data_IF_303308229880
#
_entry.id   IF_303308229880
#
_cell.length_a   1.000
_cell.length_b   1.000
_cell.length_c   1.000
_cell.angle_alpha   90.00
_cell.angle_beta   90.00
_cell.angle_gamma   90.00
#
_symmetry.space_group_name_H-M   'P 1'
#
loop_
_entity.id
_entity.type
_entity.pdbx_description
1 polymer ?
#
# COMPACT_ATOMS: atom_id res chain seq x y z
N UNK A 1 -21.13 -13.18 53.02
CA UNK A 1 -20.46 -12.42 52.26
C UNK A 1 -19.71 -13.24 51.06
N UNK A 2 -20.28 -13.55 50.10
CA UNK A 2 -19.67 -14.67 49.55
C UNK A 2 -18.67 -13.35 48.13
N UNK A 3 -17.14 -13.55 48.12
CA UNK A 3 -16.33 -13.34 47.89
C UNK A 3 -16.84 -13.24 46.50
N UNK A 4 -16.79 -12.18 45.70
CA UNK A 4 -17.07 -11.71 44.50
C UNK A 4 -15.83 -12.42 43.88
N UNK A 5 -15.89 -13.48 43.11
CA UNK A 5 -14.80 -14.71 42.44
C UNK A 5 -14.57 -13.69 41.25
N UNK A 6 -13.37 -13.07 40.90
CA UNK A 6 -12.88 -12.55 39.71
C UNK A 6 -12.51 -13.51 38.72
N UNK A 7 -14.17 -13.56 38.05
CA UNK A 7 -13.50 -14.70 36.71
C UNK A 7 -12.50 -14.49 35.90
N UNK A 8 -11.76 -13.42 35.66
CA UNK A 8 -10.53 -13.25 34.58
C UNK A 8 -9.14 -14.11 35.80
N UNK A 9 -9.25 -13.47 36.61
CA UNK A 9 -8.32 -14.19 37.38
C UNK A 9 -8.30 -15.78 37.81
N UNK A 10 -9.97 -16.28 37.44
CA UNK A 10 -9.86 -17.82 37.47
C UNK A 10 -9.48 -18.20 36.67
N UNK A 11 -10.48 -17.76 35.27
CA UNK A 11 -10.14 -18.20 34.14
C UNK A 11 -8.24 -18.05 33.87
N UNK A 12 -7.80 -16.96 34.10
CA UNK A 12 -5.83 -16.96 34.23
C UNK A 12 -5.49 -18.00 34.65
N UNK A 13 -5.62 -18.47 36.28
CA UNK A 13 -5.34 -19.27 36.79
C UNK A 13 -5.26 -20.61 36.29
N UNK A 14 -6.33 -20.90 35.79
CA UNK A 14 -6.68 -22.67 35.82
C UNK A 14 -6.31 -22.63 33.97
N UNK A 15 -6.05 -22.26 32.96
CA UNK A 15 -5.50 -22.00 32.12
C UNK A 15 -3.70 -22.03 32.43
N UNK A 16 -3.01 -21.20 33.02
CA UNK A 16 -1.83 -21.61 34.01
C UNK A 16 -1.43 -23.02 34.32
N UNK A 17 -2.30 -23.47 35.47
CA UNK A 17 -2.42 -24.34 35.98
C UNK A 17 -2.76 -25.74 35.16
N UNK A 18 -3.27 -25.79 33.56
CA UNK A 18 -3.31 -26.57 32.92
C UNK A 18 -4.88 -27.38 33.04
N UNK A 19 -5.70 -26.86 33.97
CA UNK A 19 -7.21 -27.03 34.08
C UNK A 19 -8.18 -26.95 32.90
N UNK A 20 -7.86 -27.18 31.80
CA UNK A 20 -8.34 -26.72 30.82
C UNK A 20 -10.04 -27.10 30.50
N UNK A 21 -10.13 -27.94 31.25
CA UNK A 21 -12.10 -28.36 31.07
C UNK A 21 -12.59 -27.90 31.87
N UNK A 22 -12.21 -27.38 33.30
CA UNK A 22 -12.70 -26.85 34.09
C UNK A 22 -12.57 -25.20 33.25
N UNK A 23 -11.92 -24.49 33.04
CA UNK A 23 -11.96 -23.07 32.42
C UNK A 23 -12.78 -23.32 31.26
N UNK A 24 -13.00 -24.42 30.53
CA UNK A 24 -14.19 -24.15 29.29
C UNK A 24 -15.32 -24.71 29.93
N UNK A 25 -15.67 -25.19 31.48
CA UNK A 25 -17.09 -25.19 31.85
C UNK A 25 -17.18 -23.61 32.74
N UNK A 26 -16.90 -23.28 32.82
CA UNK A 26 -17.02 -22.17 33.37
C UNK A 26 -18.07 -21.09 32.60
N UNK A 27 -18.27 -20.61 31.46
CA UNK A 27 -18.94 -20.25 30.88
C UNK A 27 -20.23 -20.55 30.69
N UNK A 28 -20.49 -22.03 30.93
CA UNK A 28 -21.67 -23.15 31.17
C UNK A 28 -22.54 -22.84 32.64
N UNK A 29 -21.92 -22.78 33.51
CA UNK A 29 -22.28 -22.56 34.73
C UNK A 29 -23.30 -21.17 35.54
N UNK A 30 -24.46 -21.67 35.60
CA UNK A 30 -25.38 -20.30 35.85
C UNK A 30 -24.43 -19.24 36.82
N UNK A 31 -23.88 -20.47 37.85
CA UNK A 31 -22.88 -19.45 38.88
C UNK A 31 -21.74 -18.26 38.20
N UNK A 32 -21.33 -18.26 37.22
CA UNK A 32 -20.51 -17.15 36.36
C UNK A 32 -20.97 -16.88 35.08
N UNK A 33 -22.08 -17.30 34.50
CA UNK A 33 -22.85 -16.96 33.13
C UNK A 33 -22.84 -15.20 33.26
N UNK A 34 -23.85 -14.66 34.21
CA UNK A 34 -23.19 -13.03 33.89
C UNK A 34 -21.98 -12.51 34.08
N UNK A 35 -21.48 -12.68 35.04
CA UNK A 35 -20.27 -12.21 35.50
C UNK A 35 -19.17 -12.58 34.21
N UNK A 36 -19.00 -13.62 33.81
CA UNK A 36 -18.27 -14.18 32.73
C UNK A 36 -18.89 -13.16 31.30
N UNK A 37 -19.59 -12.96 31.17
CA UNK A 37 -20.13 -11.90 29.80
C UNK A 37 -20.36 -10.69 30.19
N UNK A 38 -20.12 -10.06 31.43
CA UNK A 38 -19.74 -8.75 31.53
C UNK A 38 -18.20 -8.61 31.74
N UNK A 39 -17.63 -9.54 31.66
CA UNK A 39 -15.86 -9.30 31.60
C UNK A 39 -15.07 -9.92 30.63
N UNK A 40 -16.10 -10.31 29.32
CA UNK A 40 -15.96 -10.63 27.93
C UNK A 40 -14.43 -9.65 27.35
N UNK A 41 -14.37 -8.14 27.55
CA UNK A 41 -13.09 -7.48 27.10
C UNK A 41 -12.04 -8.37 28.12
N UNK A 42 -11.96 -8.46 29.05
CA UNK A 42 -10.70 -8.42 29.75
C UNK A 42 -10.50 -10.30 29.61
N UNK A 43 -11.46 -10.71 29.21
CA UNK A 43 -11.19 -12.22 29.24
C UNK A 43 -10.18 -12.66 27.99
N UNK A 44 -10.97 -11.93 26.86
CA UNK A 44 -10.11 -11.91 25.68
C UNK A 44 -8.45 -11.24 25.56
N UNK A 45 -8.15 -10.64 26.15
CA UNK A 45 -7.01 -9.94 26.90
C UNK A 45 -6.27 -11.17 27.62
N UNK A 46 -6.78 -11.69 28.35
CA UNK A 46 -6.20 -13.05 28.93
C UNK A 46 -5.62 -14.02 28.51
N UNK A 47 -6.85 -14.30 27.63
CA UNK A 47 -7.11 -15.51 26.72
C UNK A 47 -5.96 -15.57 25.74
N UNK A 48 -5.54 -14.15 24.82
CA UNK A 48 -4.55 -14.28 23.99
C UNK A 48 -3.21 -13.85 24.53
N UNK A 49 -3.27 -13.56 25.52
CA UNK A 49 -1.94 -13.33 26.41
C UNK A 49 -1.38 -14.51 26.86
N UNK A 50 -2.18 -15.50 27.02
CA UNK A 50 -1.03 -17.15 27.36
C UNK A 50 -0.55 -17.51 26.26
N UNK A 51 -0.64 -17.20 24.65
CA UNK A 51 -0.28 -17.29 23.37
C UNK A 51 1.28 -16.78 23.42
N UNK A 52 1.82 -17.81 22.80
CA UNK A 52 3.34 -17.11 22.38
C UNK A 52 3.71 -18.40 21.18
N UNK A 53 4.60 -18.19 20.23
CA UNK A 53 5.28 -18.91 19.01
C UNK A 53 5.19 -20.58 19.07
N UNK A 54 5.67 -20.37 20.26
CA UNK A 54 6.29 -22.43 20.80
C UNK A 54 4.88 -22.74 21.11
N UNK A 55 3.61 -21.99 21.63
CA UNK A 55 2.24 -22.83 22.29
C UNK A 55 2.14 -23.82 21.84
N UNK A 56 1.57 -24.06 20.21
CA UNK A 56 1.06 -24.73 19.74
C UNK A 56 1.94 -26.09 19.95
N UNK A 57 3.29 -26.35 19.87
CA UNK A 57 4.39 -27.13 19.78
C UNK A 57 4.19 -27.61 21.27
N UNK A 58 4.70 -27.32 21.90
CA UNK A 58 4.45 -27.36 23.66
C UNK A 58 3.79 -27.74 24.36
N UNK A 59 2.68 -26.72 24.43
CA UNK A 59 1.45 -26.63 24.73
C UNK A 59 0.05 -27.25 24.07
N UNK A 60 0.02 -27.78 23.30
CA UNK A 60 -1.30 -27.85 22.30
C UNK A 60 -3.04 -27.66 22.87
N UNK A 61 -2.65 -28.36 24.07
CA UNK A 61 -3.86 -28.30 24.78
C UNK A 61 -4.68 -27.25 25.20
N UNK A 62 -3.27 -25.98 25.64
CA UNK A 62 -3.70 -24.65 25.76
C UNK A 62 -4.07 -23.73 24.76
N UNK A 63 -3.30 -23.98 23.67
CA UNK A 63 -3.97 -23.06 22.53
C UNK A 63 -5.04 -23.69 22.00
N UNK A 64 -5.49 -24.88 21.95
CA UNK A 64 -6.84 -25.80 21.79
C UNK A 64 -7.70 -24.66 22.63
N UNK A 65 -7.44 -24.82 23.97
CA UNK A 65 -8.33 -24.34 24.85
C UNK A 65 -8.65 -22.62 24.62
N UNK A 66 -7.42 -21.96 24.81
CA UNK A 66 -7.56 -20.47 24.03
C UNK A 66 -8.49 -20.20 22.94
N UNK A 67 -8.61 -21.05 22.04
CA UNK A 67 -9.18 -21.32 20.67
C UNK A 67 -10.86 -21.28 20.92
N UNK A 68 -11.02 -22.31 21.81
CA UNK A 68 -12.49 -22.70 22.00
C UNK A 68 -13.07 -22.11 23.45
N UNK A 69 -12.07 -21.05 24.09
CA UNK A 69 -12.68 -20.23 24.99
C UNK A 69 -12.74 -18.86 24.39
N UNK A 70 -12.04 -18.57 22.94
CA UNK A 70 -12.19 -17.38 22.28
C UNK A 70 -14.12 -17.46 21.70
N UNK A 71 -13.85 -18.61 21.04
CA UNK A 71 -15.14 -19.11 20.16
C UNK A 71 -16.20 -18.69 21.42
N UNK A 72 -16.39 -18.82 22.31
CA UNK A 72 -17.38 -18.76 23.39
C UNK A 72 -17.39 -17.41 24.01
N UNK A 73 -16.36 -16.82 24.10
CA UNK A 73 -16.45 -15.61 24.22
C UNK A 73 -17.25 -14.82 22.87
N UNK A 74 -17.07 -14.94 21.97
CA UNK A 74 -17.02 -14.32 20.53
C UNK A 74 -19.14 -14.52 20.86
N UNK A 75 -19.18 -15.98 21.05
CA UNK A 75 -20.88 -16.05 21.20
C UNK A 75 -21.89 -15.41 22.12
N UNK A 76 -21.00 -15.05 23.33
CA UNK A 76 -21.87 -14.54 24.24
C UNK A 76 -21.32 -12.63 24.28
N UNK A 77 -20.49 -12.01 23.91
CA UNK A 77 -19.85 -10.99 23.92
C UNK A 77 -20.63 -10.09 22.73
N UNK A 78 -21.20 -8.52 23.13
CA UNK A 78 -21.38 -7.44 22.39
C UNK A 78 -20.70 -7.38 20.97
N UNK A 79 -20.96 -7.64 20.07
CA UNK A 79 -20.13 -7.10 18.51
C UNK A 79 -19.34 -6.31 18.72
N UNK A 80 -19.80 -4.90 19.04
CA UNK A 80 -19.12 -3.52 18.74
C UNK A 80 -17.92 -3.77 19.95
N UNK A 81 -18.10 -4.51 21.50
CA UNK A 81 -16.96 -4.43 22.14
C UNK A 81 -16.13 -5.34 22.18
N UNK A 82 -16.75 -6.90 21.34
CA UNK A 82 -15.62 -7.63 21.15
C UNK A 82 -14.37 -7.37 20.07
N UNK A 83 -15.26 -5.91 18.92
CA UNK A 83 -14.34 -5.77 18.25
C UNK A 83 -13.41 -4.85 18.44
N UNK A 84 -13.64 -3.82 18.92
CA UNK A 84 -12.85 -2.72 19.72
C UNK A 84 -11.66 -3.57 19.96
N UNK A 85 -11.70 -4.78 21.19
CA UNK A 85 -11.18 -5.28 21.76
C UNK A 85 -10.01 -6.75 20.83
N UNK A 86 -10.48 -7.23 19.64
CA UNK A 86 -9.96 -7.23 18.80
C UNK A 86 -8.99 -6.88 18.32
N UNK A 87 -9.41 -5.63 17.40
CA UNK A 87 -8.18 -4.60 17.21
C UNK A 87 -7.02 -4.38 17.95
N UNK A 88 -7.37 -3.74 19.36
CA UNK A 88 -6.17 -3.55 20.11
C UNK A 88 -5.12 -4.71 20.31
N UNK A 89 -5.81 -5.86 20.70
CA UNK A 89 -5.01 -6.96 20.91
C UNK A 89 -4.32 -7.68 19.57
N UNK A 90 -4.74 -6.70 18.02
CA UNK A 90 -4.11 -7.29 16.87
C UNK A 90 -3.04 -5.85 17.27
N UNK A 91 -2.94 -4.98 17.59
CA UNK A 91 -1.97 -3.92 17.60
C UNK A 91 -0.91 -4.26 18.79
N UNK A 92 -1.31 -4.67 19.84
CA UNK A 92 -0.66 -5.11 21.01
C UNK A 92 0.21 -6.35 20.99
N UNK A 93 -0.37 -7.42 19.63
CA UNK A 93 0.65 -8.87 19.75
C UNK A 93 1.83 -8.82 19.84
N UNK A 94 2.68 -9.49 20.56
CA UNK A 94 4.31 -9.42 20.67
C UNK A 94 4.54 -10.61 20.08
N UNK A 95 3.98 -11.47 19.04
CA UNK A 95 4.40 -12.45 18.27
C UNK A 95 3.26 -12.96 17.56
N UNK A 96 3.54 -13.64 16.44
CA UNK A 96 2.82 -13.92 15.65
C UNK A 96 1.28 -15.08 15.85
N UNK A 97 2.02 -15.74 16.67
CA UNK A 97 1.15 -16.72 17.35
C UNK A 97 -0.29 -16.04 17.66
N UNK A 98 -0.06 -15.11 18.38
CA UNK A 98 -0.99 -13.97 19.17
C UNK A 98 -2.03 -13.39 17.63
N UNK A 99 -0.87 -13.19 17.50
CA UNK A 99 -2.08 -12.63 15.92
C UNK A 99 -2.34 -13.51 15.15
N UNK A 100 -2.32 -15.24 15.00
CA UNK A 100 -2.82 -16.05 14.21
C UNK A 100 -3.97 -16.23 14.72
N UNK A 101 -3.80 -16.81 16.00
CA UNK A 101 -5.09 -17.08 17.28
C UNK A 101 -6.32 -15.99 16.79
N UNK A 102 -6.27 -15.05 16.90
CA UNK A 102 -7.23 -13.90 16.79
C UNK A 102 -8.12 -13.87 15.52
N UNK A 103 -7.10 -14.02 14.82
CA UNK A 103 -7.89 -14.27 13.02
C UNK A 103 -9.83 -14.72 13.12
N UNK A 104 -9.43 -15.75 13.64
CA UNK A 104 -10.91 -16.72 13.72
C UNK A 104 -11.53 -16.63 14.03
N UNK A 105 -11.70 -16.08 15.73
CA UNK A 105 -12.61 -15.36 16.40
C UNK A 105 -13.07 -13.74 15.50
N UNK A 106 -12.41 -13.06 15.61
CA UNK A 106 -12.59 -12.07 14.60
C UNK A 106 -13.26 -11.79 13.38
N UNK A 107 -13.05 -12.91 12.55
CA UNK A 107 -13.83 -13.43 11.65
C UNK A 107 -15.34 -13.62 12.07
N UNK A 108 -15.62 -14.76 12.61
CA UNK A 108 -16.58 -15.34 13.77
C UNK A 108 -17.68 -13.95 14.00
N UNK A 109 -16.73 -12.55 14.84
CA UNK A 109 -17.62 -11.64 15.33
C UNK A 109 -18.11 -10.52 14.22
N UNK A 110 -17.65 -11.01 13.11
CA UNK A 110 -17.62 -9.53 11.98
C UNK A 110 -18.95 -10.15 11.39
N UNK A 111 -19.44 -11.53 11.40
CA UNK A 111 -20.39 -12.45 10.35
C UNK A 111 -21.43 -12.18 11.54
N UNK A 112 -21.36 -12.34 12.81
CA UNK A 112 -22.65 -11.59 13.48
C UNK A 112 -23.31 -9.64 13.33
N UNK A 113 -22.04 -9.33 13.36
CA UNK A 113 -22.05 -7.85 12.99
C UNK A 113 -23.34 -7.79 11.34
N UNK A 114 -24.68 -7.18 11.89
CA UNK A 114 -25.61 -6.88 10.67
C UNK A 114 -26.10 -5.40 10.27
N UNK A 115 -25.31 -4.29 11.31
CA UNK A 115 -25.30 -3.19 10.83
C UNK A 115 -23.98 -2.41 10.91
N UNK A 116 -23.34 -1.89 9.40
CA UNK A 116 -22.20 -0.82 9.37
C UNK A 116 -20.80 -2.30 8.47
N UNK A 117 -21.55 -3.80 8.72
CA UNK A 117 -20.40 -4.34 8.24
C UNK A 117 -19.24 -3.90 7.71
N UNK A 118 -19.19 -2.99 6.40
CA UNK A 118 -18.10 -2.87 5.71
C UNK A 118 -17.17 -1.75 6.89
N UNK A 119 -17.90 -1.21 7.12
CA UNK A 119 -16.80 0.20 7.94
C UNK A 119 -16.04 -1.23 9.36
N UNK A 120 -16.63 -1.92 9.88
CA UNK A 120 -15.74 -2.33 11.04
C UNK A 120 -15.01 -3.52 10.08
N UNK A 121 -15.39 -3.57 9.16
CA UNK A 121 -14.25 -4.59 8.07
C UNK A 121 -12.92 -4.08 7.80
N UNK A 122 -12.87 -2.54 7.55
CA UNK A 122 -12.42 -2.11 7.23
C UNK A 122 -11.37 -1.55 8.65
N UNK A 123 -11.73 -1.24 9.73
CA UNK A 123 -11.08 -0.91 10.95
C UNK A 123 -10.27 -2.63 10.99
N UNK A 124 -10.46 -3.68 10.84
CA UNK A 124 -10.12 -4.59 11.22
C UNK A 124 -8.79 -4.99 9.71
N UNK A 125 -8.85 -4.28 8.83
CA UNK A 125 -7.62 -5.02 7.71
C UNK A 125 -6.65 -3.98 7.85
N UNK A 126 -7.11 -2.71 8.16
CA UNK A 126 -6.24 -1.51 8.85
C UNK A 126 -5.53 -2.21 9.65
N UNK A 127 -6.13 -2.34 10.55
CA UNK A 127 -5.19 -2.91 12.20
C UNK A 127 -4.34 -4.79 11.65
N UNK A 128 -4.76 -5.01 11.00
CA UNK A 128 -4.26 -6.06 9.98
C UNK A 128 -2.86 -5.73 9.37
N UNK A 129 -3.50 -4.66 8.34
CA UNK A 129 -2.11 -3.73 7.52
C UNK A 129 -1.04 -2.93 8.44
N UNK A 130 -1.68 -2.32 9.33
CA UNK A 130 -0.03 -1.97 10.75
C UNK A 130 0.65 -3.07 10.89
N UNK A 131 -0.13 -3.90 11.60
CA UNK A 131 0.61 -5.12 11.64
C UNK A 131 1.46 -5.75 10.94
N UNK A 132 1.17 -6.26 9.46
CA UNK A 132 2.34 -6.57 8.66
C UNK A 132 3.24 -5.54 8.24
N UNK A 133 3.16 -3.82 8.22
CA UNK A 133 4.03 -2.97 8.12
C UNK A 133 4.88 -2.52 8.95
N UNK A 134 4.78 -3.14 10.18
CA UNK A 134 5.36 -3.07 11.46
C UNK A 134 6.84 -4.69 11.11
N UNK A 135 6.26 -5.53 10.59
CA UNK A 135 7.33 -6.25 9.97
C UNK A 135 8.49 -6.06 9.48
N UNK A 136 9.85 -5.95 9.95
CA UNK A 136 10.88 -5.78 9.19
C UNK A 136 11.27 -6.48 7.16
N UNK A 137 11.94 -5.39 6.99
CA UNK A 137 11.98 -6.03 5.73
C UNK A 137 13.72 -5.90 5.47
N UNK A 138 13.72 -7.47 5.31
CA UNK A 138 15.61 -7.05 4.72
C UNK A 138 15.66 -6.33 3.57
N UNK A 139 16.93 -5.47 3.40
CA UNK A 139 17.04 -5.02 2.55
C UNK A 139 18.88 -5.51 1.86
N UNK A 140 18.64 -6.64 1.66
CA UNK A 140 19.85 -7.10 0.99
C UNK A 140 20.05 -6.93 -0.65
N UNK A 141 20.64 -7.08 -1.27
CA UNK A 141 20.83 -6.82 -2.82
C UNK A 141 21.41 -7.84 -3.07
N UNK A 142 20.12 -9.04 -3.18
CA UNK A 142 20.95 -10.24 -3.45
C UNK A 142 20.48 -10.80 -4.97
N UNK A 143 21.38 -11.32 -5.37
CA UNK A 143 21.46 -11.46 -6.69
C UNK A 143 21.55 -12.67 -7.78
N UNK A 144 20.95 -13.12 -8.80
CA UNK A 144 20.42 -14.21 -9.31
C UNK A 144 20.39 -15.39 -8.37
N UNK A 145 21.12 -16.80 -8.18
CA UNK A 145 20.50 -17.51 -7.15
C UNK A 145 21.18 -17.07 -5.68
N UNK A 146 21.45 -16.22 -5.17
CA UNK A 146 21.82 -16.00 -4.23
C UNK A 146 20.01 -16.09 -3.24
N UNK A 147 19.25 -15.06 -3.98
CA UNK A 147 18.09 -15.30 -4.21
C UNK A 147 17.46 -16.61 -3.47
N UNK A 148 17.79 -17.24 -3.14
CA UNK A 148 17.30 -18.58 -2.89
C UNK A 148 17.57 -18.96 -1.50
N UNK A 149 18.52 -17.82 -1.03
CA UNK A 149 18.89 -17.94 0.94
C UNK A 149 18.12 -17.02 1.09
N UNK A 150 17.09 -16.01 0.60
CA UNK A 150 15.92 -15.37 1.18
C UNK A 150 15.15 -16.12 2.45
N UNK A 151 14.81 -17.51 1.54
CA UNK A 151 14.03 -18.29 2.07
C UNK A 151 14.70 -18.76 3.90
N UNK A 152 15.79 -18.71 3.68
CA UNK A 152 16.52 -18.72 5.34
C UNK A 152 16.68 -17.75 6.43
N UNK A 153 15.74 -16.38 5.90
CA UNK A 153 16.52 -15.16 6.33
C UNK A 153 15.22 -15.18 7.34
N UNK A 154 15.11 -14.96 8.75
CA UNK A 154 14.14 -14.77 9.62
C UNK A 154 12.66 -13.94 9.16
N UNK A 155 13.03 -13.01 8.84
CA UNK A 155 12.03 -12.22 8.66
C UNK A 155 10.75 -12.37 7.20
N UNK A 156 11.76 -12.67 6.35
CA UNK A 156 11.14 -13.27 5.20
C UNK A 156 10.51 -14.46 5.47
N UNK A 157 10.79 -15.49 6.34
CA UNK A 157 10.49 -16.61 6.92
C UNK A 157 8.90 -15.85 8.15
N UNK A 158 9.06 -15.09 8.80
CA UNK A 158 7.90 -14.13 9.51
C UNK A 158 6.91 -13.69 8.05
N UNK A 159 7.24 -13.34 7.27
CA UNK A 159 6.32 -12.43 6.16
C UNK A 159 5.40 -13.47 6.04
N UNK A 160 6.42 -14.45 5.40
CA UNK A 160 5.63 -15.81 4.46
C UNK A 160 4.45 -16.26 5.00
N UNK A 161 4.97 -16.71 7.14
CA UNK A 161 3.83 -16.86 7.77
C UNK A 161 3.17 -16.37 7.58
N UNK A 162 2.79 -15.07 8.08
CA UNK A 162 2.05 -13.93 8.29
C UNK A 162 1.19 -13.81 7.21
N UNK A 163 1.53 -13.78 6.14
CA UNK A 163 0.55 -13.46 4.96
C UNK A 163 -0.08 -14.94 4.41
N UNK A 164 0.56 -16.02 5.08
CA UNK A 164 -0.06 -17.56 4.50
C UNK A 164 -1.52 -17.71 5.70
N UNK A 165 -1.61 -16.65 6.91
CA UNK A 165 -2.35 -16.95 8.03
C UNK A 165 -4.00 -16.35 7.36
N UNK A 166 -3.50 -14.79 6.31
CA UNK A 166 -4.40 -13.95 6.07
C UNK A 166 -5.72 -14.46 5.44
N UNK A 167 -5.63 -15.81 3.76
CA UNK A 167 -6.77 -15.87 3.32
C UNK A 167 -7.56 -16.84 4.09
N UNK A 168 -7.18 -17.23 5.19
CA UNK A 168 -8.53 -18.15 5.99
C UNK A 168 -8.99 -16.98 6.40
N UNK A 169 -8.70 -15.86 6.61
CA UNK A 169 -9.64 -14.70 7.10
C UNK A 169 -10.32 -13.96 6.69
N UNK A 170 -9.61 -13.58 5.49
CA UNK A 170 -10.56 -12.47 4.05
C UNK A 170 -11.82 -13.50 3.39
N UNK A 171 -11.09 -15.06 2.82
CA UNK A 171 -11.56 -15.40 1.65
C UNK A 171 -13.22 -15.76 2.08
N UNK A 172 -14.00 -15.80 3.37
CA UNK A 172 -15.74 -15.81 3.49
C UNK A 172 -16.27 -14.89 3.06
N UNK A 173 -15.55 -13.37 3.30
CA UNK A 173 -15.88 -12.47 2.97
C UNK A 173 -15.82 -11.62 1.42
N UNK A 174 -14.88 -12.49 0.38
CA UNK A 174 -14.92 -12.50 -0.53
C UNK A 174 -15.91 -13.67 -1.71
N UNK A 175 -16.28 -14.75 -0.53
CA UNK A 175 -17.05 -15.44 -1.04
C UNK A 175 -18.62 -14.75 -1.10
N UNK A 176 -18.71 -14.09 0.35
CA UNK A 176 -20.06 -13.32 0.27
C UNK A 176 -20.80 -11.78 -0.76
N UNK A 177 -19.37 -11.30 -1.10
CA UNK A 177 -19.29 -10.16 -1.46
C UNK A 177 -19.70 -10.69 -3.24
N UNK A 178 -19.10 -12.10 -3.38
CA UNK A 178 -19.53 -12.81 -4.84
C UNK A 178 -20.66 -12.98 -5.05
N UNK A 179 -21.11 -13.72 -3.98
CA UNK A 179 -22.87 -13.92 -3.42
C UNK A 179 -23.93 -12.60 -3.35
N UNK A 180 -23.82 -11.89 -3.05
CA UNK A 180 -24.46 -10.63 -2.67
C UNK A 180 -23.75 -9.53 -3.09
N UNK A 181 -23.34 -8.46 -4.19
CA UNK A 181 -22.37 -7.44 -4.33
C UNK A 181 -22.81 -6.37 -3.94
N UNK A 182 -21.93 -5.90 -2.22
CA UNK A 182 -22.21 -4.63 -1.93
C UNK A 182 -20.61 -3.96 -1.88
N UNK A 183 -21.35 -3.02 -3.06
CA UNK A 183 -20.34 -2.02 -3.52
C UNK A 183 -19.32 -1.30 -2.45
N UNK A 184 -19.16 -1.11 -1.04
CA UNK A 184 -18.65 -0.76 -0.25
C UNK A 184 -17.93 -1.62 -0.10
N UNK A 185 -17.54 -2.72 0.73
CA UNK A 185 -17.10 -3.96 1.32
C UNK A 185 -16.07 -4.51 0.15
N UNK A 186 -16.67 -4.47 -1.22
CA UNK A 186 -16.45 -5.05 -2.18
C UNK A 186 -14.81 -3.89 -2.34
N UNK A 187 -15.21 -2.62 -2.67
CA UNK A 187 -14.09 -1.53 -2.69
C UNK A 187 -13.78 -2.08 -1.25
N UNK A 188 -12.99 -2.03 0.13
CA UNK A 188 -12.64 -1.98 1.12
C UNK A 188 -11.68 -3.60 0.99
N UNK A 189 -12.30 -4.45 0.57
CA UNK A 189 -11.91 -5.70 0.47
C UNK A 189 -10.63 -5.56 -0.90
N UNK A 190 -10.80 -4.61 -1.74
CA UNK A 190 -10.12 -5.00 -2.76
C UNK A 190 -8.88 -3.93 -2.64
N UNK A 191 -9.07 -3.01 -1.93
CA UNK A 191 -7.99 -1.74 -1.15
C UNK A 191 -7.18 -2.60 -0.44
N UNK A 192 -7.41 -3.87 0.55
CA UNK A 192 -6.59 -4.16 1.50
C UNK A 192 -5.78 -5.44 0.31
N UNK A 193 -6.61 -5.63 -0.39
CA UNK A 193 -5.70 -7.05 -1.28
C UNK A 193 -4.89 -6.71 -1.97
N UNK A 194 -5.16 -5.05 -2.75
CA UNK A 194 -3.97 -4.16 -3.16
C UNK A 194 -2.69 -3.77 -2.26
N UNK A 195 -3.37 -2.86 -0.95
CA UNK A 195 -2.31 -2.96 -0.13
C UNK A 195 -1.21 -4.16 0.59
N UNK A 196 -1.79 -5.10 0.36
CA UNK A 196 -1.28 -6.58 0.56
C UNK A 196 -0.07 -6.72 -0.60
N UNK A 197 -0.30 -6.47 -1.86
CA UNK A 197 0.93 -6.19 -3.10
C UNK A 197 1.65 -5.09 -3.05
N UNK A 198 1.12 -3.94 -2.74
CA UNK A 198 2.11 -2.84 -2.84
C UNK A 198 2.83 -2.49 -1.29
N UNK A 199 2.60 -3.14 -0.46
CA UNK A 199 3.27 -3.00 1.08
C UNK A 199 4.87 -2.83 0.97
N UNK A 200 5.45 -4.04 -0.22
CA UNK A 200 6.92 -4.34 -0.34
C UNK A 200 7.65 -4.01 -1.42
N UNK A 201 7.03 -3.21 -2.66
CA UNK A 201 7.56 -2.88 -4.29
C UNK A 201 8.85 -1.58 -3.03
N UNK A 202 9.39 -1.36 -2.40
CA UNK A 202 10.42 -0.50 -2.28
C UNK A 202 10.16 1.02 -2.16
N UNK A 203 9.06 1.20 -2.11
CA UNK A 203 8.25 2.74 -2.94
C UNK A 203 7.76 2.72 -1.14
N UNK A 204 8.91 4.03 -0.67
CA UNK A 204 8.36 4.51 1.08
C UNK A 204 7.87 5.44 0.72
N UNK A 205 5.95 5.36 0.15
CA UNK A 205 5.76 6.51 0.29
C UNK A 205 3.73 6.14 0.34
N UNK A 206 3.81 4.81 0.28
CA UNK A 206 2.45 4.78 0.86
C UNK A 206 2.56 4.35 2.62
N UNK A 207 2.41 5.40 3.50
CA UNK A 207 1.29 5.26 4.77
C UNK A 207 0.59 4.70 4.67
N UNK A 208 0.06 3.57 5.70
CA UNK A 208 -1.00 3.21 5.81
C UNK A 208 -2.69 4.20 5.57
N UNK A 209 -3.22 3.28 4.99
CA UNK A 209 -4.85 4.30 5.27
C UNK A 209 -5.11 4.69 6.70
N UNK A 210 -5.06 6.32 6.05
CA UNK A 210 -5.40 7.55 7.54
C UNK A 210 -4.91 7.23 8.48
N UNK A 211 -3.68 7.81 8.78
CA UNK A 211 -3.54 7.89 10.58
C UNK A 211 -4.92 9.22 10.82
N UNK A 212 -5.64 8.54 12.19
CA UNK A 212 -6.27 9.16 13.23
C UNK A 212 -5.35 9.33 14.29
N UNK A 213 -4.19 10.42 14.59
CA UNK A 213 -3.39 10.26 15.55
C UNK A 213 -4.64 10.90 16.56
N UNK A 214 -4.66 9.89 17.85
CA UNK A 214 -5.30 9.78 19.03
C UNK A 214 -4.14 10.42 19.98
N UNK A 215 -4.10 11.55 20.32
CA UNK A 215 -2.81 12.44 20.95
C UNK A 215 -3.52 11.97 22.29
N UNK A 216 -2.58 10.96 23.22
CA UNK A 216 -2.51 10.75 24.71
C UNK A 216 -1.07 10.32 24.75
N UNK A 217 -0.64 11.70 25.59
CA UNK A 217 0.34 11.97 26.35
C UNK A 217 0.39 10.97 27.54
N UNK A 218 1.66 10.65 27.40
CA UNK A 218 3.11 10.24 28.73
C UNK A 218 4.12 10.40 28.37
N UNK A 219 5.03 11.11 28.57
CA UNK A 219 6.68 11.18 28.93
C UNK A 219 6.45 10.39 30.33
N UNK A 220 7.49 9.33 30.19
CA UNK A 220 8.02 8.77 31.36
C UNK A 220 8.29 7.15 30.79
N UNK A 221 8.95 6.68 30.15
CA UNK A 221 10.50 6.43 30.53
C UNK A 221 11.30 6.37 29.81
N UNK A 222 12.25 7.55 29.39
CA UNK A 222 13.27 7.79 28.64
C UNK A 222 14.38 7.48 29.69
N UNK A 223 15.11 6.16 30.52
CA UNK A 223 16.09 6.80 30.91
C UNK A 223 16.44 5.13 31.72
N UNK A 224 16.57 4.15 30.71
CA UNK A 224 17.35 2.93 31.65
C UNK A 224 18.27 2.07 29.94
N UNK A 225 19.53 2.07 30.46
CA UNK A 225 20.26 1.27 29.10
C UNK A 225 21.58 2.23 27.96
N UNK A 226 22.50 3.16 29.13
CA UNK A 226 23.80 3.27 28.54
C UNK A 226 24.62 2.01 29.10
N UNK A 227 25.29 1.76 28.31
CA UNK A 227 26.52 0.75 28.30
C UNK A 227 26.44 -0.45 28.25
N UNK A 228 26.85 -0.73 26.93
CA UNK A 228 28.61 -1.55 26.52
C UNK A 228 29.78 -1.72 25.28
N UNK A 229 30.82 -1.41 25.73
CA UNK A 229 31.77 -0.93 24.57
C UNK A 229 31.48 -2.42 23.73
N UNK A 230 31.56 -2.08 22.52
CA UNK A 230 32.16 -2.99 21.50
C UNK A 230 33.45 -2.62 21.12
N UNK A 231 34.55 -3.36 21.09
CA UNK A 231 35.81 -3.11 19.80
C UNK A 231 35.20 -2.83 18.87
N UNK A 232 35.74 -2.17 18.13
CA UNK A 232 36.04 -1.69 16.23
C UNK A 232 36.90 -2.90 16.08
N UNK A 233 36.30 -3.53 15.13
CA UNK A 233 37.32 -4.24 13.84
C UNK A 233 36.70 -3.79 13.04
N UNK A 234 36.69 -2.63 12.29
CA UNK A 234 36.94 -1.75 10.66
C UNK A 234 37.44 -2.95 9.89
N UNK A 235 36.45 -3.35 8.91
CA UNK A 235 36.80 -4.36 7.58
C UNK A 235 36.50 -3.59 6.60
N UNK A 236 37.03 -3.26 5.87
CA UNK A 236 37.50 -2.19 4.29
C UNK A 236 36.91 -2.94 3.46
N UNK A 237 35.46 -3.61 3.00
CA UNK A 237 34.89 -4.18 1.96
C UNK A 237 34.15 -3.72 1.37
N UNK A 238 32.86 -2.77 1.95
CA UNK A 238 32.23 -2.10 1.64
C UNK A 238 32.18 -1.07 0.14
N UNK A 239 33.34 -0.53 0.30
CA UNK A 239 33.94 0.60 -0.46
C UNK A 239 33.72 0.02 -2.19
N UNK A 240 34.47 -0.73 -1.80
CA UNK A 240 34.69 -1.04 -3.51
C UNK A 240 33.44 -2.16 -4.20
N UNK A 241 32.83 -2.32 -4.08
CA UNK A 241 31.30 -2.82 -4.61
C UNK A 241 30.26 -1.96 -4.62
N UNK A 242 30.04 -0.50 -3.74
CA UNK A 242 29.33 0.14 -4.50
C UNK A 242 29.87 1.05 -5.31
N UNK A 243 31.09 0.90 -5.58
CA UNK A 243 31.99 1.80 -6.66
C UNK A 243 31.70 0.81 -8.04
N UNK A 244 31.60 -0.40 -8.08
CA UNK A 244 31.32 -1.11 -9.07
C UNK A 244 29.89 -1.00 -9.48
N UNK A 245 29.33 -1.30 -8.98
CA UNK A 245 28.01 -1.25 -9.14
C UNK A 245 27.44 0.34 -9.51
N UNK A 246 28.04 1.22 -9.18
CA UNK A 246 27.58 2.68 -9.51
C UNK A 246 27.95 3.01 -10.94
N UNK A 247 29.39 2.00 -11.15
CA UNK A 247 30.46 1.91 -12.46
C UNK A 247 28.93 1.35 -13.35
N UNK A 248 29.04 0.70 -13.61
CA UNK A 248 28.00 -0.35 -14.27
C UNK A 248 26.61 0.39 -14.50
N UNK A 249 25.58 1.31 -13.41
CA UNK A 249 24.68 1.66 -13.57
C UNK A 249 25.12 2.85 -14.38
N UNK A 250 25.95 3.52 -14.54
CA UNK A 250 26.72 4.89 -15.43
C UNK A 250 26.66 4.51 -16.68
N UNK A 251 27.09 2.94 -17.09
CA UNK A 251 27.67 2.64 -18.42
C UNK A 251 26.04 1.84 -19.19
N UNK A 252 24.87 1.53 -17.53
CA UNK A 252 23.50 1.50 -18.75
C UNK A 252 22.84 2.53 -19.10
N UNK A 253 23.50 3.60 -18.18
CA UNK A 253 22.88 4.77 -18.03
C UNK A 253 23.40 5.58 -19.81
N UNK A 254 24.77 5.68 -19.51
CA UNK A 254 25.03 6.19 -21.23
C UNK A 254 25.26 5.20 -22.39
N UNK A 255 24.61 3.93 -22.32
CA UNK A 255 24.19 3.51 -23.71
C UNK A 255 22.41 3.26 -23.67
N UNK A 256 21.62 3.50 -22.90
CA UNK A 256 20.27 3.79 -22.81
C UNK A 256 20.21 5.41 -23.90
N UNK A 257 20.70 6.21 -22.71
CA UNK A 257 20.82 7.79 -23.23
C UNK A 257 21.30 7.76 -25.16
N UNK A 258 22.53 6.89 -25.55
CA UNK A 258 22.80 7.11 -27.18
C UNK A 258 21.55 6.27 -27.90
N UNK A 259 21.62 4.95 -27.43
CA UNK A 259 20.04 4.34 -27.72
C UNK A 259 19.29 5.09 -28.31
N UNK A 260 18.07 6.18 -27.56
CA UNK A 260 17.63 7.16 -27.77
C UNK A 260 17.58 7.61 -29.58
N UNK A 261 18.88 8.15 -29.66
CA UNK A 261 18.86 8.63 -30.67
C UNK A 261 18.67 7.73 -31.83
N UNK A 262 18.24 6.67 -32.28
CA UNK A 262 17.68 5.56 -32.45
C UNK A 262 16.87 4.83 -32.87
N UNK A 263 16.15 5.26 -31.71
CA UNK A 263 14.61 5.20 -31.29
C UNK A 263 13.38 5.31 -32.61
N UNK A 264 13.69 6.42 -33.40
CA UNK A 264 13.44 7.00 -34.88
C UNK A 264 13.43 6.54 -35.81
N UNK A 265 14.12 5.58 -36.24
CA UNK A 265 14.58 4.36 -36.79
C UNK A 265 13.84 2.89 -36.83
N UNK A 266 14.67 2.47 -35.39
CA UNK A 266 14.55 1.13 -34.59
C UNK A 266 13.24 0.85 -34.24
N UNK A 267 12.71 1.94 -33.30
CA UNK A 267 11.05 1.99 -32.45
C UNK A 267 12.26 1.58 -31.12
N UNK A 268 11.18 1.35 -30.14
CA UNK A 268 11.71 0.66 -28.75
C UNK A 268 12.41 -0.40 -28.41
N UNK A 269 13.06 -0.95 -29.19
CA UNK A 269 13.42 -2.38 -29.24
C UNK A 269 15.28 -2.52 -28.80
N UNK A 270 15.19 -3.52 -28.58
CA UNK A 270 16.89 -4.18 -28.51
C UNK A 270 18.08 -3.77 -29.79
N UNK A 271 17.14 -3.21 -30.96
CA UNK A 271 18.44 -2.83 -32.32
C UNK A 271 18.55 -1.51 -31.83
N UNK A 272 17.90 -0.79 -31.15
CA UNK A 272 17.83 0.28 -30.67
C UNK A 272 18.89 0.11 -29.86
N UNK A 273 18.98 -0.31 -28.71
CA UNK A 273 20.11 -0.41 -27.26
C UNK A 273 21.39 -1.14 -28.06
N UNK A 274 21.32 -1.83 -29.18
CA UNK A 274 22.06 -2.59 -29.61
C UNK A 274 23.40 -0.96 -30.69
N UNK A 275 22.56 -0.24 -31.36
CA UNK A 275 22.82 0.80 -31.85
C UNK A 275 23.72 1.85 -30.90
N UNK A 276 22.81 1.92 -29.70
CA UNK A 276 23.30 2.87 -28.71
C UNK A 276 24.27 2.39 -27.80
N UNK A 277 24.84 1.31 -27.76
CA UNK A 277 25.84 0.12 -27.02
C UNK A 277 27.25 0.53 -28.12
N UNK A 278 26.79 0.94 -29.76
CA UNK A 278 28.13 0.97 -30.18
C UNK A 278 28.61 2.42 -30.54
N UNK A 279 27.59 3.47 -30.55
CA UNK A 279 27.57 4.82 -30.41
C UNK A 279 28.64 4.93 -29.40
N UNK A 280 27.69 4.35 -28.16
CA UNK A 280 28.35 4.68 -26.81
C UNK A 280 29.63 4.15 -26.48
N UNK A 281 30.78 3.36 -27.95
CA UNK A 281 32.18 2.38 -27.95
C UNK A 281 31.86 1.34 -27.42
N UNK A 282 30.71 0.49 -27.07
CA UNK A 282 30.52 -1.13 -26.67
C UNK A 282 30.58 -1.85 -27.68
N UNK A 283 30.59 -2.92 -28.14
CA UNK A 283 29.89 -3.74 -29.00
C UNK A 283 28.46 -3.91 -28.72
N UNK A 284 27.57 -4.35 -30.32
CA UNK A 284 26.08 -4.42 -30.32
C UNK A 284 25.75 -5.63 -29.24
N UNK A 285 25.87 -7.04 -29.03
CA UNK A 285 26.31 -7.56 -27.69
C UNK A 285 25.92 -7.08 -26.29
N UNK A 286 26.28 -6.35 -26.12
CA UNK A 286 25.99 -5.50 -25.02
C UNK A 286 24.74 -5.15 -24.40
N UNK A 287 23.74 -5.53 -25.53
CA UNK A 287 22.55 -5.36 -25.23
C UNK A 287 22.00 -6.30 -24.31
N UNK A 288 22.93 -7.62 -24.13
CA UNK A 288 22.40 -8.68 -23.01
C UNK A 288 22.78 -7.58 -21.73
N UNK A 289 22.64 -6.45 -21.21
CA UNK A 289 22.82 -6.09 -19.88
C UNK A 289 21.26 -5.81 -19.76
N UNK A 290 20.11 -5.72 -20.93
CA UNK A 290 19.06 -5.05 -20.67
C UNK A 290 18.28 -6.29 -20.84
N UNK A 291 17.52 -7.06 -19.97
CA UNK A 291 16.76 -8.21 -19.82
C UNK A 291 15.23 -8.21 -20.66
N UNK A 292 15.11 -6.79 -20.36
CA UNK A 292 13.76 -6.52 -21.06
C UNK A 292 13.89 -5.64 -22.41
N UNK A 293 15.06 -5.59 -22.53
CA UNK A 293 15.26 -4.74 -24.05
C UNK A 293 14.57 -3.50 -23.88
N UNK A 294 13.45 -3.45 -24.93
CA UNK A 294 12.47 -2.48 -24.99
C UNK A 294 12.49 -1.93 -23.98
N UNK A 295 11.29 -2.43 -23.33
CA UNK A 295 10.92 -2.48 -21.97
C UNK A 295 11.91 -0.83 -21.14
N UNK A 296 13.58 -1.47 -20.95
CA UNK A 296 14.18 -0.89 -20.35
C UNK A 296 14.61 0.56 -20.84
N UNK A 297 14.74 0.50 -22.23
CA UNK A 297 14.30 1.73 -22.76
C UNK A 297 13.64 2.56 -22.36
N UNK A 298 12.07 2.55 -22.50
CA UNK A 298 11.24 2.69 -22.52
C UNK A 298 11.18 3.43 -21.23
N UNK A 299 11.48 2.54 -20.08
CA UNK A 299 11.18 2.79 -18.80
C UNK A 299 12.33 3.98 -18.29
N UNK A 300 13.58 3.74 -18.57
CA UNK A 300 14.59 4.67 -18.60
C UNK A 300 14.14 6.24 -19.19
N UNK A 301 13.96 6.19 -20.32
CA UNK A 301 12.93 7.26 -20.88
C UNK A 301 11.95 7.98 -20.09
N UNK A 302 11.09 7.91 -19.70
CA UNK A 302 10.52 8.03 -18.77
C UNK A 302 10.84 8.75 -17.11
N UNK A 303 12.10 8.09 -16.38
CA UNK A 303 12.78 8.20 -15.43
C UNK A 303 13.29 9.84 -15.78
N UNK A 304 14.00 9.51 -17.16
CA UNK A 304 14.80 10.71 -17.60
C UNK A 304 14.00 11.99 -17.54
N UNK A 305 12.91 11.82 -18.08
CA UNK A 305 11.57 12.83 -18.32
C UNK A 305 11.15 13.47 -17.18
N UNK A 306 10.81 12.80 -15.57
CA UNK A 306 10.35 13.41 -15.00
C UNK A 306 11.57 13.60 -14.09
N UNK A 307 12.72 13.53 -13.80
CA UNK A 307 14.06 13.81 -13.28
C UNK A 307 14.33 15.38 -14.37
N UNK A 308 14.21 15.92 -15.57
CA UNK A 308 13.96 16.57 -15.87
C UNK A 308 13.02 17.84 -15.46
N UNK A 309 11.62 17.18 -15.50
CA UNK A 309 10.17 17.88 -15.06
C UNK A 309 10.54 18.70 -13.81
N UNK A 310 11.49 17.33 -12.46
CA UNK A 310 11.89 17.82 -11.68
C UNK A 310 12.94 19.24 -11.21
N UNK A 311 13.75 19.44 -12.20
CA UNK A 311 14.52 20.35 -12.50
C UNK A 311 14.16 21.15 -13.08
N UNK A 312 13.37 21.49 -14.15
CA UNK A 312 12.76 22.44 -14.06
C UNK A 312 11.68 22.98 -13.59
N UNK A 313 10.73 22.06 -12.73
CA UNK A 313 9.74 22.99 -12.02
C UNK A 313 10.39 23.61 -10.62
N UNK A 314 12.00 23.46 -9.86
CA UNK A 314 12.43 23.51 -8.89
C UNK A 314 12.96 24.59 -9.07
N UNK A 315 12.94 25.52 -10.49
CA UNK A 315 13.64 27.00 -11.11
C UNK A 315 12.26 28.00 -11.44
N UNK A 316 10.78 26.85 -10.86
CA UNK A 316 9.58 28.01 -11.06
C UNK A 316 9.21 29.00 -10.50
N UNK A 317 8.78 30.33 -10.58
CA UNK A 317 8.43 30.35 -9.53
C UNK A 317 7.75 30.43 -8.95
N UNK A 318 7.86 30.15 -7.46
CA UNK A 318 6.77 30.03 -6.60
C UNK A 318 6.17 30.99 -6.02
N UNK A 319 4.85 31.32 -6.04
CA UNK A 319 3.97 32.26 -5.73
C UNK A 319 3.84 31.93 -4.65
N UNK A 320 3.73 32.90 -3.31
CA UNK A 320 3.36 32.99 -1.97
C UNK A 320 1.50 32.69 -2.34
N UNK A 321 1.64 31.56 -1.78
CA UNK A 321 -0.27 31.48 -1.90
C UNK A 321 -0.89 31.78 -0.38
N UNK A 322 -1.53 32.82 -0.84
CA UNK A 322 -2.27 33.32 0.27
C UNK A 322 -3.54 32.70 0.92
N UNK A 323 -3.67 31.76 0.23
CA UNK A 323 -5.05 30.43 0.30
C UNK A 323 -4.40 29.03 0.04
N UNK A 324 -4.44 28.24 0.91
CA UNK A 324 -4.10 26.87 0.92
C UNK A 324 -4.55 25.94 0.01
N UNK A 325 -5.12 27.08 -1.53
CA UNK A 325 -5.80 26.29 -3.04
C UNK A 325 -4.20 26.14 -3.44
N UNK A 326 -4.27 24.57 -4.04
CA UNK A 326 -3.43 24.13 -4.99
C UNK A 326 -3.44 25.25 -6.42
N UNK A 327 -2.02 25.43 -6.78
CA UNK A 327 -2.56 26.28 -8.13
C UNK A 327 -1.94 25.91 -9.41
N UNK A 328 -3.91 25.45 -9.67
CA UNK A 328 -4.12 24.88 -11.20
C UNK A 328 -3.01 25.04 -12.37
N UNK A 329 -2.83 26.52 -12.24
CA UNK A 329 -1.91 26.63 -13.60
C UNK A 329 -0.38 26.00 -13.36
N UNK A 330 0.00 25.68 -12.05
CA UNK A 330 0.71 25.01 -11.99
C UNK A 330 0.58 23.93 -12.38
N UNK A 331 0.11 22.88 -12.10
CA UNK A 331 -0.09 21.44 -12.54
C UNK A 331 -0.23 21.03 -13.78
N UNK A 332 -1.34 22.03 -14.87
CA UNK A 332 -1.46 22.38 -16.02
C UNK A 332 -0.33 22.23 -16.70
N UNK A 333 0.71 23.31 -16.42
CA UNK A 333 2.19 23.51 -16.81
C UNK A 333 2.98 22.31 -16.84
N UNK A 334 3.05 21.74 -15.71
CA UNK A 334 3.73 20.43 -15.33
C UNK A 334 3.19 19.58 -15.70
N UNK A 335 1.91 19.32 -16.19
CA UNK A 335 1.40 18.10 -17.43
C UNK A 335 2.39 18.32 -18.61
N UNK A 336 1.76 19.66 -19.11
CA UNK A 336 1.78 20.10 -20.22
C UNK A 336 3.79 19.87 -20.60
N UNK A 337 4.59 20.60 -20.03
CA UNK A 337 6.00 20.44 -20.02
C UNK A 337 6.18 19.08 -19.79
N UNK A 338 5.74 18.20 -19.22
CA UNK A 338 6.19 16.42 -19.40
C UNK A 338 5.88 15.62 -20.16
N UNK A 339 4.62 16.19 -21.06
CA UNK A 339 3.85 15.83 -22.04
C UNK A 339 5.06 16.06 -23.68
N UNK A 340 5.52 17.11 -23.50
CA UNK A 340 6.12 17.90 -24.45
C UNK A 340 7.56 17.37 -24.62
N UNK A 341 7.64 16.60 -23.90
CA UNK A 341 8.90 15.55 -24.27
C UNK A 341 8.98 14.38 -24.50
N UNK A 342 7.52 14.38 -25.29
CA UNK A 342 7.27 12.98 -25.45
C UNK A 342 7.59 13.38 -27.43
N UNK A 343 7.54 15.02 -27.48
CA UNK A 343 7.47 15.12 -29.53
C UNK A 343 8.82 14.43 -30.25
N UNK A 344 9.32 14.52 -29.67
CA UNK A 344 11.16 13.56 -30.49
C UNK A 344 10.49 12.39 -30.89
N UNK A 345 9.52 11.64 -30.15
CA UNK A 345 9.08 10.17 -30.41
C UNK A 345 8.21 10.08 -30.14
N UNK A 346 7.00 11.04 -30.42
CA UNK A 346 5.80 11.06 -30.59
C UNK A 346 4.90 9.84 -31.60
N UNK A 347 5.60 9.45 -32.74
CA UNK A 347 5.34 8.95 -33.93
C UNK A 347 5.29 7.16 -33.40
N UNK A 348 6.24 7.13 -32.35
CA UNK A 348 6.36 5.93 -32.12
C UNK A 348 6.14 5.54 -30.82
N UNK A 349 5.34 6.72 -29.70
CA UNK A 349 5.38 6.56 -28.56
C UNK A 349 3.85 5.62 -28.30
N UNK A 350 3.25 5.59 -28.75
CA UNK A 350 2.06 4.03 -29.19
C UNK A 350 2.32 2.90 -29.01
N UNK A 351 3.52 2.26 -29.46
CA UNK A 351 4.17 1.35 -29.56
C UNK A 351 5.00 1.29 -28.06
N UNK A 352 5.93 2.20 -27.48
CA UNK A 352 6.11 2.22 -26.10
C UNK A 352 5.46 2.18 -24.85
N UNK A 353 3.65 2.92 -25.08
CA UNK A 353 2.50 2.21 -24.09
C UNK A 353 2.19 1.16 -24.30
N UNK A 354 1.91 0.50 -25.33
CA UNK A 354 2.06 -1.24 -25.43
C UNK A 354 2.67 -1.93 -24.59
N UNK A 355 4.46 -1.89 -24.89
CA UNK A 355 5.27 -2.08 -24.01
C UNK A 355 4.92 -1.78 -22.52
N UNK A 356 4.74 -1.02 -21.83
CA UNK A 356 4.26 -0.79 -20.61
C UNK A 356 2.80 -1.15 -20.38
N UNK A 357 2.37 -1.81 -20.97
CA UNK A 357 0.72 -2.09 -20.42
C UNK A 357 1.09 -4.07 -20.89
N UNK A 358 2.56 -3.82 -20.82
CA UNK A 358 2.49 -5.63 -20.83
C UNK A 358 2.84 -6.19 -19.20
N UNK A 359 2.12 -7.37 -18.77
CA UNK A 359 1.88 -7.35 -17.19
C UNK A 359 3.66 -7.39 -17.13
N UNK A 360 4.56 -8.02 -17.46
CA UNK A 360 5.88 -7.89 -16.65
C UNK A 360 6.66 -6.65 -16.53
N UNK A 361 5.46 -5.46 -17.10
CA UNK A 361 6.58 -3.96 -16.92
C UNK A 361 5.62 -3.33 -16.85
N UNK A 362 4.03 -3.25 -16.37
CA UNK A 362 3.15 -3.16 -15.57
C UNK A 362 3.66 -2.36 -13.83
N UNK A 363 4.12 -2.91 -13.42
CA UNK A 363 4.61 -2.67 -11.99
C UNK A 363 5.39 -1.45 -12.04
N UNK A 364 6.59 -1.43 -12.74
CA UNK A 364 7.56 -0.41 -12.53
C UNK A 364 7.43 0.51 -13.56
N UNK A 365 5.99 0.80 -14.53
CA UNK A 365 5.74 1.73 -15.30
C UNK A 365 4.59 2.42 -14.43
N UNK A 366 3.93 1.60 -13.48
CA UNK A 366 2.80 2.20 -12.71
C UNK A 366 3.46 3.43 -11.66
N UNK A 367 4.92 2.55 -10.97
CA UNK A 367 5.19 2.98 -9.93
C UNK A 367 6.05 4.49 -10.54
N UNK A 368 6.74 4.41 -11.57
CA UNK A 368 7.27 5.33 -12.22
C UNK A 368 6.01 6.85 -12.78
N UNK A 369 5.13 6.75 -12.56
CA UNK A 369 3.54 7.22 -13.01
C UNK A 369 3.51 7.60 -11.70
N UNK A 370 3.71 7.12 -10.86
CA UNK A 370 2.89 7.54 -9.23
C UNK A 370 3.83 8.49 -8.84
N UNK A 371 5.22 8.37 -9.13
CA UNK A 371 6.47 8.62 -8.79
C UNK A 371 6.55 10.11 -9.70
N UNK A 372 5.79 10.56 -10.85
CA UNK A 372 6.00 11.30 -11.68
C UNK A 372 4.69 12.28 -11.06
N UNK A 373 3.67 11.74 -10.23
CA UNK A 373 2.17 12.55 -10.46
C UNK A 373 2.49 13.29 -8.45
N UNK A 374 3.49 12.24 -7.66
CA UNK A 374 3.92 12.81 -6.50
C UNK A 374 4.74 13.89 -6.50
N UNK A 375 5.59 13.62 -7.39
CA UNK A 375 6.41 15.44 -7.19
C UNK A 375 5.96 16.61 -8.36
N UNK A 376 5.17 16.55 -8.98
CA UNK A 376 4.14 17.40 -9.49
C UNK A 376 3.72 18.08 -8.15
N UNK A 377 2.96 16.87 -7.44
CA UNK A 377 1.85 17.37 -6.65
C UNK A 377 2.52 18.16 -5.15
N UNK A 378 4.08 17.34 -4.99
CA UNK A 378 4.76 18.01 -4.20
C UNK A 378 5.72 19.48 -4.77
N UNK A 379 5.99 19.78 -5.73
CA UNK A 379 5.82 20.51 -5.86
C UNK A 379 4.80 21.96 -6.47
N UNK A 380 4.15 21.19 -6.91
CA UNK A 380 2.84 22.75 -6.60
C UNK A 380 2.17 23.00 -5.18
N UNK A 381 2.70 22.42 -4.30
CA UNK A 381 2.40 22.88 -3.01
C UNK A 381 1.67 22.00 -2.21
N UNK A 382 1.07 21.35 -2.95
CA UNK A 382 0.13 20.40 -2.16
C UNK A 382 0.87 20.06 -0.56
N UNK A 383 -0.03 20.25 0.20
CA UNK A 383 0.28 19.79 1.64
C UNK A 383 -0.88 18.41 2.78
N UNK A 384 -1.92 17.95 1.59
CA UNK A 384 -3.01 17.33 1.64
C UNK A 384 -2.38 16.54 2.46
N UNK A 385 -2.51 15.37 3.71
CA UNK A 385 -2.42 14.06 4.38
C UNK A 385 -3.52 13.29 4.62
N UNK A 386 -4.33 13.63 4.14
CA UNK A 386 -5.26 12.89 4.19
C UNK A 386 -6.07 11.99 2.97
N UNK A 387 -7.03 11.42 2.79
CA UNK A 387 -8.16 10.70 1.49
C UNK A 387 -7.72 11.42 0.20
N UNK A 388 -7.98 12.71 0.85
CA UNK A 388 -8.07 13.93 -0.57
C UNK A 388 -6.66 13.53 -1.09
N UNK A 389 -5.45 13.40 -0.36
CA UNK A 389 -4.07 12.63 -0.85
C UNK A 389 -4.26 11.62 -2.41
N UNK A 390 -4.69 10.75 -2.16
CA UNK A 390 -4.90 9.69 -2.96
C UNK A 390 -5.79 10.11 -3.89
N UNK A 391 -6.97 10.75 -3.41
CA UNK A 391 -7.89 11.07 -4.54
C UNK A 391 -7.53 12.07 -5.78
N UNK A 392 -6.20 13.08 -4.99
CA UNK A 392 -5.59 13.96 -6.17
C UNK A 392 -4.40 13.10 -6.87
N UNK A 393 -4.11 11.87 -6.17
CA UNK A 393 -2.64 11.35 -7.20
C UNK A 393 -3.84 9.67 -8.28
N UNK A 394 -4.46 10.16 -7.95
CA UNK A 394 -5.32 8.65 -8.76
C UNK A 394 -5.75 10.07 -9.93
N UNK A 395 -6.62 10.91 -9.38
CA UNK A 395 -7.10 11.58 -10.52
C UNK A 395 -5.89 12.54 -11.53
N UNK A 396 -4.86 12.60 -10.73
CA UNK A 396 -3.96 13.32 -11.35
C UNK A 396 -3.27 12.70 -12.47
N UNK A 397 -2.87 11.15 -12.16
CA UNK A 397 -2.22 10.31 -12.91
C UNK A 397 -3.28 9.56 -13.81
N UNK A 398 -4.45 9.59 -13.89
CA UNK A 398 -5.79 9.03 -14.66
C UNK A 398 -5.71 10.29 -15.86
N UNK A 399 -5.71 11.64 -15.34
CA UNK A 399 -5.49 13.31 -16.05
C UNK A 399 -4.11 12.88 -17.24
N UNK A 400 -3.08 12.63 -16.26
CA UNK A 400 -1.93 12.19 -17.62
C UNK A 400 -1.83 11.57 -18.22
N UNK A 401 -2.63 10.23 -17.92
CA UNK A 401 -2.65 8.99 -19.04
C UNK A 401 -3.87 9.51 -20.17
N UNK A 402 -4.76 9.85 -20.00
CA UNK A 402 -5.65 10.40 -21.07
C UNK A 402 -5.29 11.76 -21.41
N UNK A 403 -4.83 12.74 -21.24
CA UNK A 403 -3.87 13.55 -21.84
C UNK A 403 -2.43 12.85 -22.55
N UNK A 404 -1.83 11.90 -22.37
CA UNK A 404 -0.95 11.70 -23.46
C UNK A 404 -1.99 10.76 -24.47
N UNK A 405 -2.46 10.31 -24.00
CA UNK A 405 -3.42 9.32 -25.12
C UNK A 405 -3.79 10.47 -26.18
N UNK A 406 -4.30 11.95 -25.96
CA UNK A 406 -5.00 12.35 -26.80
C UNK A 406 -4.30 13.56 -27.79
N UNK A 407 -3.24 14.06 -26.63
CA UNK A 407 -2.13 14.56 -26.89
C UNK A 407 -1.29 13.41 -28.47
N UNK A 408 -1.01 12.47 -28.58
CA UNK A 408 -0.98 11.21 -29.75
C UNK A 408 -1.63 11.86 -30.42
N UNK A 409 -3.06 12.29 -30.81
CA UNK A 409 -4.01 12.47 -31.77
C UNK A 409 -4.23 13.23 -32.04
N UNK A 410 -3.42 14.47 -31.66
CA UNK A 410 -3.45 16.20 -31.70
C UNK A 410 -2.78 16.65 -32.41
N UNK A 411 -3.37 17.57 -33.46
CA UNK A 411 -3.03 17.69 -34.82
C UNK A 411 -3.11 19.67 -34.99
N UNK A 412 -3.24 20.18 -33.64
CA UNK A 412 -3.84 21.17 -33.70
C UNK A 412 -2.55 22.20 -33.18
N UNK A 413 -2.48 23.34 -33.60
CA UNK A 413 -1.19 24.03 -34.09
C UNK A 413 -0.78 24.61 -32.72
N UNK A 414 -0.07 24.47 -31.95
CA UNK A 414 0.77 24.28 -30.51
C UNK A 414 0.24 23.96 -29.71
N UNK A 415 -0.26 22.39 -29.95
CA UNK A 415 -0.83 21.84 -29.24
C UNK A 415 -2.33 22.29 -28.37
N UNK A 416 -2.52 23.08 -29.06
CA UNK A 416 -3.65 23.82 -28.00
C UNK A 416 -5.09 23.10 -28.22
N UNK A 417 -5.11 21.87 -28.79
CA UNK A 417 -5.99 21.09 -28.17
C UNK A 417 -5.90 20.17 -27.13
N UNK A 418 -4.66 19.95 -26.70
CA UNK A 418 -4.18 19.43 -25.94
C UNK A 418 -3.85 20.19 -24.38
N UNK A 419 -3.30 21.44 -25.02
CA UNK A 419 -3.38 22.73 -23.51
C UNK A 419 -4.92 22.47 -23.19
N UNK A 420 -6.05 22.72 -24.03
CA UNK A 420 -7.38 22.87 -23.33
C UNK A 420 -7.99 21.65 -22.61
N UNK A 421 -7.91 20.77 -23.69
CA UNK A 421 -8.10 19.30 -22.47
C UNK A 421 -7.19 19.35 -21.07
N UNK A 422 -6.41 19.42 -20.99
CA UNK A 422 -5.68 19.30 -19.70
C UNK A 422 -6.54 20.73 -18.64
N UNK A 423 -6.44 21.68 -19.26
CA UNK A 423 -7.55 22.37 -18.66
C UNK A 423 -8.73 21.67 -18.05
N UNK A 424 -9.37 21.40 -18.81
CA UNK A 424 -11.32 21.04 -18.80
C UNK A 424 -10.90 19.93 -17.74
N UNK A 425 -10.05 18.90 -17.85
CA UNK A 425 -9.73 17.71 -16.90
C UNK A 425 -9.53 18.06 -15.62
N UNK A 426 -8.29 19.11 -15.45
CA UNK A 426 -8.11 19.58 -14.03
C UNK A 426 -9.56 20.62 -13.53
N UNK A 427 -10.27 21.17 -13.80
CA UNK A 427 -11.33 21.53 -14.43
C UNK A 427 -12.44 20.85 -13.47
N UNK A 428 -12.91 19.70 -14.07
CA UNK A 428 -13.63 18.25 -13.78
C UNK A 428 -13.12 18.05 -12.44
N UNK A 429 -11.56 17.84 -11.94
CA UNK A 429 -11.32 16.88 -11.47
C UNK A 429 -11.43 18.34 -9.76
N UNK A 430 -11.15 19.55 -9.93
CA UNK A 430 -12.04 20.42 -8.84
C UNK A 430 -13.27 20.49 -8.77
N UNK A 431 -14.08 20.49 -9.84
CA UNK A 431 -15.09 20.09 -9.32
C UNK A 431 -15.86 18.88 -8.35
N UNK A 432 -15.64 17.22 -9.38
CA UNK A 432 -15.58 16.68 -8.43
C UNK A 432 -15.22 16.97 -6.40
N UNK A 433 -13.88 16.93 -6.63
CA UNK A 433 -13.24 17.20 -5.16
C UNK A 433 -14.57 18.27 -4.02
N UNK A 434 -14.83 19.03 -5.05
CA UNK A 434 -15.99 19.94 -4.13
C UNK A 434 -17.12 19.77 -3.96
N UNK A 435 -17.72 18.35 -4.65
CA UNK A 435 -18.64 18.01 -4.59
C UNK A 435 -18.13 16.84 -3.31
N UNK A 436 -17.07 16.18 -3.46
CA UNK A 436 -16.43 15.37 -2.15
C UNK A 436 -16.65 15.87 -0.96
N UNK A 437 -15.98 17.26 -1.11
CA UNK A 437 -16.07 17.88 -0.07
C UNK A 437 -17.67 18.53 0.71
N UNK A 438 -18.40 18.35 0.07
CA UNK A 438 -19.86 19.02 0.28
C UNK A 438 -20.55 17.57 1.40
N UNK A 439 -21.19 18.20 2.73
CA UNK A 439 -22.08 17.28 3.15
C UNK A 439 -22.75 16.31 2.67
N UNK A 440 -23.30 15.24 2.57
CA UNK A 440 -24.02 14.84 1.60
C UNK A 440 -25.64 14.84 1.99
N UNK A 441 -25.82 15.82 3.15
CA UNK A 441 -27.03 16.12 3.72
C UNK A 441 -27.23 17.70 2.42
N UNK A 442 -25.67 18.16 2.32
CA UNK A 442 -25.68 19.58 1.57
C UNK A 442 -26.00 19.74 0.20
N UNK A 443 -25.69 18.00 -0.37
CA UNK A 443 -25.04 17.85 -2.20
C UNK A 443 -26.30 17.91 -2.35
N UNK A 444 -26.52 18.41 -3.75
CA UNK A 444 -27.64 17.98 -4.45
C UNK A 444 -27.75 16.72 -5.04
N UNK A 445 -28.89 15.59 -5.10
CA UNK A 445 -28.38 14.37 -6.27
C UNK A 445 -27.71 14.80 -6.92
N UNK A 446 -27.71 16.20 -8.13
CA UNK A 446 -27.74 16.36 -9.33
C UNK A 446 -26.77 16.60 -9.75
N UNK A 447 -25.96 17.11 -8.46
CA UNK A 447 -24.18 17.37 -8.27
C UNK A 447 -23.48 15.86 -8.08
N UNK A 448 -23.87 15.23 -7.14
CA UNK A 448 -23.40 14.25 -7.48
C UNK A 448 -23.82 12.96 -8.48
N UNK A 449 -24.18 13.06 -9.34
CA UNK A 449 -24.35 12.40 -10.39
C UNK A 449 -23.34 12.74 -11.29
N UNK A 450 -23.94 14.40 -11.46
CA UNK A 450 -22.78 14.83 -12.26
C UNK A 450 -21.19 14.66 -11.91
N UNK A 451 -20.73 14.76 -10.85
CA UNK A 451 -19.31 14.24 -10.30
C UNK A 451 -19.22 12.66 -10.52
N UNK A 452 -19.94 11.87 -10.52
CA UNK A 452 -19.63 10.72 -10.67
C UNK A 452 -19.81 10.52 -12.62
N UNK A 453 -20.67 10.76 -13.22
CA UNK A 453 -20.70 10.66 -14.50
C UNK A 453 -19.13 11.51 -15.27
N UNK A 454 -18.72 12.31 -14.41
CA UNK A 454 -17.35 13.18 -15.25
C UNK A 454 -16.39 12.43 -14.85
N UNK A 455 -16.39 11.94 -13.52
CA UNK A 455 -14.86 10.58 -12.80
C UNK A 455 -14.88 9.44 -13.96
N UNK A 456 -16.35 8.78 -14.45
CA UNK A 456 -16.49 8.07 -15.13
C UNK A 456 -15.58 8.29 -16.81
N UNK A 457 -16.15 9.57 -17.22
CA UNK A 457 -15.36 10.41 -18.30
C UNK A 457 -14.26 10.24 -18.58
N UNK A 458 -13.51 10.55 -17.07
CA UNK A 458 -12.02 10.72 -17.03
C UNK A 458 -11.50 9.70 -16.98
N UNK A 459 -12.05 8.74 -16.15
CA UNK A 459 -11.23 7.36 -16.05
C UNK A 459 -11.41 6.32 -17.59
N UNK A 460 -12.23 6.98 -18.68
CA UNK A 460 -12.32 6.23 -19.91
C UNK A 460 -13.30 5.26 -19.96
N UNK A 461 -14.27 4.73 -18.87
CA UNK A 461 -15.19 3.72 -18.23
C UNK A 461 -16.35 4.11 -19.35
N UNK A 462 -16.06 4.56 -20.35
CA UNK A 462 -17.30 4.82 -21.08
C UNK A 462 -17.15 4.35 -22.86
N UNK A 463 -16.36 3.32 -22.85
CA UNK A 463 -16.05 2.85 -24.06
C UNK A 463 -16.12 1.46 -24.49
N UNK A 464 -16.94 0.86 -23.22
CA UNK A 464 -17.82 -0.49 -23.89
C UNK A 464 -19.24 -0.10 -24.33
N UNK A 465 -19.61 0.01 -25.92
CA UNK A 465 -21.04 -0.13 -26.23
C UNK A 465 -20.76 -1.57 -26.83
#
# INVERSE_FOLDING_TARGET
MEQSIDIVDLVSKLLDSGKYKEAISLPTEQQYEENFKDNCWDLIAIVIGKIHDDTIVIKPSLHGTCEELLSIIVQKVLPEEGLLEFIEQIELAKNDAQFGIILTPLQNLLHRITTKKGRCLEWCLNSISTYIENIPTPEYQLEGKERLLMDSEPNVRRIIKVYTMLPSFYNPFIIEVLKQPDVRTNQIINAFLISLLALRSGHRYILPIMSVRINRSSKLLRNYCQTRPESEVKVAIAATEHEEQQYEEDIKNHILEKALDFVPKHGWSVESISAGAEAAGYPGVTHGLFPNGGADLVHYFNVRCNDNLVKKMKSWPKEELKEPKVPTKFIENAIMTRLLMIEPYKDSWPKAMAIQALPNNVPNCLATLLSLVDDICYHSGDRSVDFNWYIRRVGLAGIYKATELFYLTDKSQDNSATKNFVSSRIRDAQLIQTAINMSPVSAAPQTLTAAFVTAKNILGINTLK
#
